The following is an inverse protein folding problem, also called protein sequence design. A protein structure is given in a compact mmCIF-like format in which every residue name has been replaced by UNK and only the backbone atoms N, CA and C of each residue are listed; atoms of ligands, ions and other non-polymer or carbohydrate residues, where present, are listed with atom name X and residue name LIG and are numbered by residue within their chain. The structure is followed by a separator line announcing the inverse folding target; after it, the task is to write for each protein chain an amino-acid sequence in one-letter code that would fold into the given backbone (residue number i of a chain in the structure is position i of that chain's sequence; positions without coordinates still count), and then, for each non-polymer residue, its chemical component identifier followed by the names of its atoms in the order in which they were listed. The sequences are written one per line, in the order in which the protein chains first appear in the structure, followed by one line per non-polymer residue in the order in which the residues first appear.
data_IF_067112984096
#
_entry.id   IF_067112984096
#
_cell.length_a   1.000
_cell.length_b   1.000
_cell.length_c   1.000
_cell.angle_alpha   90.00
_cell.angle_beta   90.00
_cell.angle_gamma   90.00
#
_symmetry.space_group_name_H-M   'P 1'
#
loop_
_entity.id
_entity.type
_entity.pdbx_description
1 polymer ?
#
# COMPACT_ATOMS: atom_id res chain seq x y z
N UNK A 1 10.94 5.21 16.17
CA UNK A 1 11.11 5.85 14.98
C UNK A 1 11.25 7.49 15.36
N UNK A 2 11.68 7.79 13.80
CA UNK A 2 12.28 9.40 13.95
C UNK A 2 11.27 10.33 13.85
N UNK A 3 9.84 10.13 13.50
CA UNK A 3 8.61 11.25 12.96
C UNK A 3 9.04 12.41 13.88
N UNK A 4 9.04 11.96 15.33
CA UNK A 4 9.70 13.56 16.09
C UNK A 4 10.18 14.28 15.42
N UNK A 5 11.72 13.34 15.74
CA UNK A 5 13.47 14.20 15.39
C UNK A 5 12.85 15.15 13.72
N UNK A 6 12.11 14.37 13.08
CA UNK A 6 12.83 15.36 11.73
C UNK A 6 11.66 16.19 11.96
N UNK A 7 10.20 16.21 12.26
CA UNK A 7 9.48 17.40 12.72
C UNK A 7 10.06 18.09 13.47
N UNK A 8 10.67 17.98 14.32
CA UNK A 8 11.55 19.25 15.42
C UNK A 8 12.30 20.12 14.36
N UNK A 9 13.67 18.90 13.36
CA UNK A 9 13.99 19.67 12.41
C UNK A 9 13.60 20.64 11.23
N UNK A 10 12.22 20.36 11.49
CA UNK A 10 11.77 21.61 10.23
C UNK A 10 10.57 22.04 11.12
N UNK A 11 10.79 22.24 12.50
CA UNK A 11 10.06 23.13 13.28
C UNK A 11 8.49 23.31 12.95
N UNK A 12 7.92 22.09 12.40
CA UNK A 12 6.66 21.64 12.34
C UNK A 12 5.98 21.25 13.73
N UNK A 13 5.06 21.81 13.70
CA UNK A 13 4.24 21.36 15.11
C UNK A 13 3.18 19.68 14.81
N UNK A 14 2.80 19.20 15.69
CA UNK A 14 1.76 17.75 15.34
C UNK A 14 0.73 18.38 14.30
N UNK A 15 -0.20 19.11 14.78
CA UNK A 15 -1.12 19.29 14.03
C UNK A 15 -0.52 19.48 12.45
N UNK A 16 0.39 20.48 12.36
CA UNK A 16 0.82 20.98 10.65
C UNK A 16 1.51 19.59 10.05
N UNK A 17 2.12 18.53 10.82
CA UNK A 17 2.20 17.23 10.30
C UNK A 17 0.76 16.05 10.30
N UNK A 18 -0.48 16.51 11.11
CA UNK A 18 -1.31 15.93 10.83
C UNK A 18 -2.50 15.98 9.77
N UNK A 19 -2.20 17.79 9.57
CA UNK A 19 -3.41 18.36 8.45
C UNK A 19 -2.27 17.58 7.45
N UNK A 20 -0.84 17.74 6.91
CA UNK A 20 0.04 17.50 5.92
C UNK A 20 -0.41 15.94 5.54
N UNK A 21 -0.60 15.02 6.17
CA UNK A 21 -0.39 13.38 6.08
C UNK A 21 -1.95 13.12 6.01
N UNK A 22 -3.03 14.22 6.29
CA UNK A 22 -4.43 13.88 5.95
C UNK A 22 -4.96 13.02 7.25
N UNK A 23 -4.66 13.02 8.44
CA UNK A 23 -4.38 11.95 9.56
C UNK A 23 -5.07 12.68 10.76
N UNK A 24 -5.70 12.60 11.97
CA UNK A 24 -5.39 13.13 13.21
C UNK A 24 -4.01 13.13 13.76
N UNK A 25 -4.28 14.55 14.51
CA UNK A 25 -3.34 14.84 15.66
C UNK A 25 -3.17 13.68 16.85
N UNK A 26 -3.95 13.07 17.40
CA UNK A 26 -3.70 11.48 18.11
C UNK A 26 -3.05 10.47 17.51
N UNK A 27 -2.96 10.20 16.04
CA UNK A 27 -2.45 9.38 15.32
C UNK A 27 -0.52 10.08 15.01
N UNK A 28 -0.72 11.22 15.41
CA UNK A 28 0.77 11.59 14.81
C UNK A 28 1.64 11.44 16.08
N UNK A 29 0.90 11.98 17.43
CA UNK A 29 1.20 12.03 18.76
C UNK A 29 1.57 10.03 19.18
N UNK A 30 0.49 9.30 18.62
CA UNK A 30 0.72 8.25 18.87
C UNK A 30 2.13 7.69 18.71
N UNK A 31 2.12 7.79 17.46
CA UNK A 31 3.86 7.01 16.51
C UNK A 31 4.85 7.81 16.89
N UNK A 32 4.91 9.07 17.52
CA UNK A 32 6.06 9.93 17.76
C UNK A 32 6.67 9.13 19.16
N UNK A 33 5.34 8.60 20.07
CA UNK A 33 5.50 8.30 21.31
C UNK A 33 5.86 6.41 21.07
N UNK A 34 5.68 5.96 20.15
CA UNK A 34 5.98 4.38 19.48
C UNK A 34 4.65 3.47 20.22
N UNK A 35 3.64 4.21 20.70
CA UNK A 35 2.06 3.22 21.22
C UNK A 35 1.23 2.62 19.89
N UNK A 36 1.63 3.14 18.74
CA UNK A 36 1.07 2.72 17.49
C UNK A 36 2.08 2.76 16.10
N UNK A 37 1.64 2.14 15.28
CA UNK A 37 2.98 2.28 14.01
C UNK A 37 1.37 2.67 12.82
N UNK A 38 1.94 3.72 12.11
CA UNK A 38 1.39 4.00 10.82
C UNK A 38 1.72 2.47 10.06
N UNK A 39 0.06 2.53 9.29
CA UNK A 39 0.36 1.58 8.02
C UNK A 39 1.66 1.78 6.62
N UNK A 40 1.71 0.87 5.88
CA UNK A 40 2.98 0.85 4.98
C UNK A 40 2.90 1.99 4.05
N UNK A 41 1.87 2.28 3.86
CA UNK A 41 1.11 3.54 2.90
C UNK A 41 1.87 4.92 3.50
N UNK A 42 1.38 4.78 4.67
CA UNK A 42 1.66 6.18 5.53
C UNK A 42 2.93 5.86 6.15
N UNK A 43 3.57 5.11 6.21
CA UNK A 43 5.46 5.00 6.32
C UNK A 43 5.69 5.38 5.13
N UNK A 44 5.73 5.01 4.05
CA UNK A 44 6.14 5.55 2.91
C UNK A 44 5.60 6.70 2.16
N UNK A 45 4.38 7.63 2.78
CA UNK A 45 3.78 8.99 2.67
C UNK A 45 5.19 10.01 3.54
N UNK A 46 5.28 9.53 4.60
CA UNK A 46 5.85 9.93 6.08
C UNK A 46 7.57 9.48 5.38
N UNK A 47 8.44 8.73 4.92
CA UNK A 47 9.59 8.86 4.41
C UNK A 47 9.92 9.53 3.29
N UNK A 48 8.61 9.87 2.45
CA UNK A 48 9.04 10.89 1.27
C UNK A 48 8.93 12.64 1.59
N UNK A 49 7.82 12.45 2.36
CA UNK A 49 7.89 13.91 3.25
C UNK A 49 8.90 13.91 3.83
N UNK A 50 9.59 13.23 4.42
CA UNK A 50 10.63 14.14 5.46
C UNK A 50 12.12 13.94 4.78
N UNK A 51 12.12 13.10 3.44
CA UNK A 51 12.96 13.45 2.42
C UNK A 51 14.07 12.08 2.99
N UNK A 52 13.93 11.05 3.21
CA UNK A 52 14.43 9.78 4.32
C UNK A 52 14.03 8.31 3.64
N UNK A 53 14.60 7.28 3.36
CA UNK A 53 15.11 6.20 3.71
C UNK A 53 13.77 5.45 4.43
N UNK A 54 12.95 4.43 4.29
CA UNK A 54 11.92 4.15 4.87
C UNK A 54 12.82 3.42 6.97
N UNK A 55 13.84 2.83 5.67
CA UNK A 55 14.93 2.33 6.63
C UNK A 55 15.44 3.05 7.88
N UNK A 56 15.71 4.42 7.50
CA UNK A 56 15.95 5.66 8.58
C UNK A 56 14.58 5.89 9.60
N UNK A 57 13.57 6.20 8.66
CA UNK A 57 12.37 6.11 9.73
C UNK A 57 12.26 5.23 10.62
N UNK A 58 12.31 3.95 10.51
CA UNK A 58 11.74 3.00 11.29
C UNK A 58 12.86 2.81 12.05
N UNK A 59 14.28 3.24 12.19
CA UNK A 59 15.72 2.97 12.81
C UNK A 59 15.46 2.07 14.14
N UNK A 60 15.79 0.64 13.80
CA UNK A 60 16.35 -0.56 14.54
C UNK A 60 15.28 -1.19 15.22
N UNK A 61 14.19 -0.82 15.01
CA UNK A 61 12.86 -1.84 14.83
C UNK A 61 12.95 -3.07 13.87
N UNK A 62 13.38 -3.90 14.01
CA UNK A 62 13.79 -5.73 12.62
C UNK A 62 12.41 -5.90 12.96
N UNK A 63 11.47 -6.10 14.17
CA UNK A 63 10.07 -6.41 13.48
C UNK A 63 8.93 -6.04 12.79
N UNK A 64 9.25 -4.56 12.91
CA UNK A 64 8.70 -3.97 11.58
C UNK A 64 8.90 -3.74 10.24
N UNK A 65 10.52 -4.04 10.28
CA UNK A 65 10.77 -4.63 9.11
C UNK A 65 10.72 -5.21 8.39
N UNK A 66 10.29 -6.60 9.00
CA UNK A 66 10.07 -7.90 8.75
C UNK A 66 8.97 -8.03 8.57
N UNK A 67 7.80 -7.23 9.07
CA UNK A 67 6.13 -7.19 8.44
C UNK A 67 5.85 -6.26 7.28
N UNK A 68 6.82 -5.24 7.08
CA UNK A 68 6.43 -4.49 5.88
C UNK A 68 6.92 -5.20 4.65
N UNK A 69 8.03 -6.05 5.02
CA UNK A 69 8.54 -7.24 4.01
C UNK A 69 7.93 -8.29 3.46
N UNK A 70 7.11 -8.98 4.32
CA UNK A 70 5.90 -9.81 4.49
C UNK A 70 4.34 -8.82 3.80
N UNK A 71 4.65 -8.23 4.32
CA UNK A 71 3.12 -7.66 3.60
C UNK A 71 3.52 -6.78 1.79
N UNK A 72 4.79 -6.33 1.52
CA UNK A 72 4.67 -6.26 0.47
C UNK A 72 5.21 -7.23 -0.52
N UNK A 73 5.18 -8.69 0.12
CA UNK A 73 5.56 -9.66 -0.86
C UNK A 73 3.83 -10.01 -1.57
N UNK A 74 2.97 -9.83 0.06
CA UNK A 74 1.69 -10.52 -0.42
C UNK A 74 1.15 -9.51 -1.22
N UNK A 75 1.10 -8.19 -1.17
CA UNK A 75 0.50 -7.72 -2.26
C UNK A 75 0.89 -7.61 -3.56
N UNK A 76 2.17 -7.60 -3.37
CA UNK A 76 2.87 -8.02 -5.07
C UNK A 76 2.03 -9.17 -5.53
N UNK A 77 2.10 -10.25 -5.03
CA UNK A 77 0.93 -11.38 -5.17
C UNK A 77 -0.08 -11.66 -5.61
N UNK A 78 -1.12 -10.38 -5.23
CA UNK A 78 -2.72 -10.79 -5.21
C UNK A 78 -2.75 -10.27 -6.78
N UNK A 79 -2.04 -9.00 -7.07
CA UNK A 79 -2.21 -8.10 -8.79
C UNK A 79 -2.35 -9.09 -9.98
N UNK A 80 -1.37 -9.83 -9.85
CA UNK A 80 -0.98 -10.85 -10.85
C UNK A 80 -2.18 -11.87 -10.88
N UNK A 81 -2.48 -12.33 -10.11
CA UNK A 81 -3.64 -13.34 -9.83
C UNK A 81 -4.94 -12.66 -10.51
N UNK A 82 -5.37 -11.68 -10.00
CA UNK A 82 -6.44 -11.15 -10.43
C UNK A 82 -6.50 -10.53 -11.97
N UNK A 83 -5.29 -10.77 -12.63
CA UNK A 83 -5.28 -10.04 -14.08
C UNK A 83 -5.38 -11.46 -14.43
N UNK A 84 -5.06 -12.81 -14.15
CA UNK A 84 -5.06 -13.79 -14.88
C UNK A 84 -6.14 -14.15 -14.53
N UNK A 85 -7.04 -13.94 -13.63
CA UNK A 85 -8.19 -14.83 -13.45
C UNK A 85 -9.21 -14.24 -14.45
N UNK A 86 -9.10 -12.20 -14.47
CA UNK A 86 -10.24 -11.72 -15.54
C UNK A 86 -9.77 -12.47 -16.73
N UNK A 87 -8.86 -12.38 -17.43
CA UNK A 87 -8.13 -12.33 -18.70
C UNK A 87 -9.00 -14.40 -19.26
N UNK A 88 -8.65 -15.04 -17.85
CA UNK A 88 -9.35 -16.22 -18.38
C UNK A 88 -10.97 -16.28 -18.56
N UNK A 89 -11.33 -15.73 -17.63
CA UNK A 89 -12.79 -15.89 -18.08
C UNK A 89 -13.21 -15.40 -19.75
N UNK A 90 -12.84 -13.99 -19.30
CA UNK A 90 -12.91 -13.29 -20.99
C UNK A 90 -12.89 -14.43 -22.20
N UNK A 91 -11.72 -15.20 -21.94
CA UNK A 91 -11.57 -16.34 -22.95
C UNK A 91 -13.00 -17.22 -23.11
N UNK A 92 -13.25 -17.86 -22.05
CA UNK A 92 -14.10 -19.03 -21.86
C UNK A 92 -15.67 -18.32 -22.48
N UNK A 93 -15.78 -16.84 -22.33
CA UNK A 93 -16.89 -16.29 -23.03
C UNK A 93 -16.66 -16.27 -24.87
N UNK A 94 -15.63 -15.42 -24.94
CA UNK A 94 -15.30 -15.77 -26.09
C UNK A 94 -15.42 -16.94 -26.99
N UNK A 95 -14.95 -17.97 -26.16
CA UNK A 95 -15.15 -19.40 -27.09
C UNK A 95 -16.42 -19.59 -27.11
N UNK A 96 -17.37 -19.83 -26.11
CA UNK A 96 -19.27 -19.73 -25.95
C UNK A 96 -19.62 -18.94 -27.41
N UNK A 97 -19.27 -17.75 -27.24
CA UNK A 97 -19.97 -17.50 -28.31
C UNK A 97 -19.53 -17.32 -29.90
N UNK A 98 -18.03 -17.98 -29.89
CA UNK A 98 -17.77 -18.52 -31.16
C UNK A 98 -18.64 -19.81 -31.64
N UNK A 99 -18.65 -20.71 -30.63
CA UNK A 99 -19.29 -22.31 -31.02
C UNK A 99 -21.02 -21.94 -30.96
N UNK A 100 -21.47 -20.91 -30.15
CA UNK A 100 -22.88 -20.63 -30.40
C UNK A 100 -23.40 -20.45 -31.95
N UNK A 101 -22.15 -19.62 -32.59
CA UNK A 101 -22.07 -18.40 -33.68
C UNK A 101 -21.82 -19.48 -34.50
N UNK A 102 -21.27 -20.62 -34.64
CA UNK A 102 -20.99 -21.64 -35.55
C UNK A 102 -21.92 -22.95 -35.93
N UNK A 103 -22.76 -22.80 -34.58
CA UNK A 103 -23.76 -24.12 -34.20
C UNK A 103 -25.39 -23.27 -35.44
N UNK A 104 -25.67 -21.88 -35.33
CA UNK A 104 -26.24 -21.36 -36.32
C UNK A 104 -26.29 -20.99 -37.35
N UNK A 105 -24.48 -21.43 -37.26
CA UNK A 105 -24.43 -20.99 -39.39
C UNK A 105 -24.30 -22.52 -39.82
N UNK A 106 -24.45 -23.75 -39.42
CA UNK A 106 -24.31 -24.75 -39.53
C UNK A 106 -25.89 -25.34 -39.70
N UNK A 107 -27.02 -25.02 -39.23
CA UNK A 107 -28.17 -24.94 -39.14
C UNK A 107 -28.82 -23.75 -39.78
N UNK A 108 -28.73 -22.65 -40.29
CA UNK A 108 -29.53 -22.14 -41.06
C UNK A 108 -29.28 -22.43 -42.58
#
# INVERSE_FOLDING_TARGET
MRIKEEREKRQWTQDYLAETLNVSRQAISKWEVGSTYPDIDRLVQISNLFDITLDSLIKGDDSLKKSIVITKNAKAQTNVWEFMRITGWMMVIAIIYLVTKMIIAVFS
#
